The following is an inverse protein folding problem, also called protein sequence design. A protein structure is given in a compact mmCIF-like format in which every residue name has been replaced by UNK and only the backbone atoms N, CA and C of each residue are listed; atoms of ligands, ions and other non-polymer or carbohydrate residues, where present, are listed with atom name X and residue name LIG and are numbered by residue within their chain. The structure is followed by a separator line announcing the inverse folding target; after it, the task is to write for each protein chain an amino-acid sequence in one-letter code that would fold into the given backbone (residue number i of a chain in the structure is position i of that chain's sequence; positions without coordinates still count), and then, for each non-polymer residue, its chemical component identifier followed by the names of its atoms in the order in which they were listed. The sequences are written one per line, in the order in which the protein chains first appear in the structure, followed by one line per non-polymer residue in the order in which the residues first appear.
data_IF_603668427590
#
_entry.id   IF_603668427590
#
_cell.length_a   1.000
_cell.length_b   1.000
_cell.length_c   1.000
_cell.angle_alpha   90.00
_cell.angle_beta   90.00
_cell.angle_gamma   90.00
#
_symmetry.space_group_name_H-M   'P 1'
#
loop_
_entity.id
_entity.type
_entity.pdbx_description
1 polymer ?
#
# COMPACT_ATOMS: atom_id res chain seq x y z
N UNK A 1 3.79 -4.89 -17.18
CA UNK A 1 3.62 -4.59 -15.94
C UNK A 1 3.98 -4.99 -14.67
N UNK A 2 4.54 -6.45 -14.51
CA UNK A 2 5.36 -7.11 -13.96
C UNK A 2 6.66 -6.84 -13.12
N UNK A 3 7.37 -5.50 -13.70
CA UNK A 3 7.98 -4.64 -13.23
C UNK A 3 7.39 -3.19 -11.80
N UNK A 4 6.37 -3.00 -11.64
CA UNK A 4 5.58 -2.31 -11.31
C UNK A 4 4.77 -3.51 -9.96
N UNK A 5 4.38 -4.66 -10.27
CA UNK A 5 4.36 -5.65 -9.33
C UNK A 5 5.39 -6.03 -8.60
N UNK A 6 6.54 -6.20 -9.28
CA UNK A 6 7.72 -6.66 -8.13
C UNK A 6 7.90 -5.52 -7.48
N UNK A 7 7.91 -4.09 -7.52
CA UNK A 7 8.33 -3.57 -6.80
C UNK A 7 7.33 -2.98 -5.49
N UNK A 8 5.92 -3.34 -5.97
CA UNK A 8 5.00 -3.54 -4.73
C UNK A 8 5.13 -4.10 -3.79
N UNK A 9 5.03 -5.76 -4.39
CA UNK A 9 5.30 -6.88 -3.65
C UNK A 9 6.56 -6.62 -2.82
N UNK A 10 7.84 -6.31 -3.81
CA UNK A 10 9.40 -6.11 -2.91
C UNK A 10 9.11 -5.06 -1.49
N UNK A 11 8.07 -3.89 -1.31
CA UNK A 11 7.71 -2.95 -0.59
C UNK A 11 6.84 -3.28 0.60
N UNK A 12 5.75 -4.14 0.02
CA UNK A 12 4.81 -4.47 0.56
C UNK A 12 5.60 -5.97 1.63
N UNK A 13 6.19 -6.66 1.34
CA UNK A 13 6.82 -8.43 1.99
C UNK A 13 7.66 -7.22 2.75
N UNK A 14 8.62 -6.26 2.62
CA UNK A 14 9.61 -5.74 3.58
C UNK A 14 8.88 -5.00 4.33
N UNK A 15 7.85 -4.38 4.03
CA UNK A 15 6.77 -3.89 5.54
C UNK A 15 6.59 -4.76 6.21
N UNK A 16 5.78 -5.75 6.00
CA UNK A 16 5.60 -7.03 6.97
C UNK A 16 6.30 -7.75 7.27
N UNK A 17 7.66 -8.03 6.71
CA UNK A 17 8.95 -8.67 7.28
C UNK A 17 9.21 -7.39 8.43
N UNK A 18 9.16 -6.14 8.83
CA UNK A 18 9.58 -5.05 9.79
C UNK A 18 8.92 -5.52 10.20
N UNK A 19 7.36 -5.95 10.15
CA UNK A 19 6.64 -6.03 11.15
C UNK A 19 6.62 -7.17 12.81
N UNK A 20 7.49 -8.05 12.02
CA UNK A 20 7.89 -9.48 12.79
C UNK A 20 8.91 -10.00 13.19
N UNK A 21 9.92 -9.19 12.39
CA UNK A 21 11.52 -9.62 12.19
C UNK A 21 12.07 -8.58 13.16
N UNK A 22 13.07 -8.33 14.23
CA UNK A 22 14.05 -7.72 14.86
C UNK A 22 14.99 -7.09 14.40
N UNK A 23 16.06 -8.18 13.40
CA UNK A 23 17.11 -7.39 12.70
C UNK A 23 16.85 -6.65 11.49
N UNK A 24 17.27 -5.12 11.71
CA UNK A 24 17.18 -4.07 10.53
C UNK A 24 17.46 -4.38 9.24
N UNK A 25 18.40 -5.00 9.10
CA UNK A 25 18.41 -5.85 7.64
C UNK A 25 17.92 -6.49 7.04
N UNK A 26 16.86 -7.18 7.78
CA UNK A 26 16.11 -8.41 6.81
C UNK A 26 14.98 -7.21 5.88
N UNK A 27 14.32 -6.35 6.06
CA UNK A 27 13.60 -6.06 5.19
C UNK A 27 14.11 -5.70 4.13
N UNK A 28 15.16 -4.78 3.65
CA UNK A 28 15.79 -4.79 2.60
C UNK A 28 16.30 -5.99 1.94
N UNK A 29 16.72 -6.62 2.25
CA UNK A 29 16.99 -8.16 1.86
C UNK A 29 15.75 -8.90 1.59
N UNK A 30 14.90 -8.51 1.95
CA UNK A 30 13.49 -9.73 1.30
C UNK A 30 12.91 -8.85 0.50
N UNK A 31 13.32 -7.71 -0.08
CA UNK A 31 12.99 -6.51 -0.80
C UNK A 31 13.73 -7.27 -2.35
N UNK A 32 14.63 -6.96 -2.22
CA UNK A 32 16.05 -7.13 -3.07
C UNK A 32 14.87 -9.03 -3.41
N UNK A 33 15.44 -9.86 -2.88
CA UNK A 33 14.94 -11.61 -2.60
C UNK A 33 13.16 -11.20 -3.54
N UNK A 34 12.42 -10.40 -3.23
CA UNK A 34 10.78 -10.47 -3.69
C UNK A 34 11.09 -10.12 -5.44
N UNK A 35 12.26 -8.96 -5.37
CA UNK A 35 12.68 -8.48 -6.84
C UNK A 35 13.13 -9.66 -8.07
N UNK A 36 14.08 -10.18 -7.29
CA UNK A 36 15.13 -11.43 -7.85
C UNK A 36 13.57 -12.27 -8.00
N UNK A 37 12.91 -12.51 -7.36
CA UNK A 37 12.20 -14.00 -7.36
C UNK A 37 10.67 -13.45 -8.28
N UNK A 38 10.29 -12.49 -8.65
CA UNK A 38 9.77 -11.70 -9.35
C UNK A 38 10.47 -12.45 -10.85
N UNK A 39 11.59 -11.49 -11.25
CA UNK A 39 12.11 -11.26 -12.25
C UNK A 39 12.49 -12.97 -12.47
N UNK A 40 12.80 -13.91 -12.28
CA UNK A 40 13.03 -15.54 -12.17
C UNK A 40 11.60 -16.05 -12.12
N UNK A 41 10.61 -15.30 -11.63
CA UNK A 41 9.01 -16.19 -12.44
C UNK A 41 8.65 -15.53 -13.54
N UNK A 42 8.56 -14.61 -13.63
CA UNK A 42 8.16 -14.02 -14.67
C UNK A 42 9.15 -14.10 -16.32
N UNK A 43 10.42 -14.67 -16.21
CA UNK A 43 11.14 -15.03 -17.30
C UNK A 43 11.05 -13.78 -18.50
N UNK A 44 11.14 -12.72 -18.58
CA UNK A 44 10.87 -11.97 -19.66
C UNK A 44 11.97 -11.49 -20.63
N UNK A 45 10.98 -11.97 -21.88
CA UNK A 45 11.81 -11.94 -22.84
C UNK A 45 12.47 -10.91 -23.62
N UNK A 46 11.63 -9.81 -22.63
CA UNK A 46 12.38 -8.37 -22.85
C UNK A 46 14.00 -7.75 -22.49
N UNK A 47 14.38 -7.50 -23.24
CA UNK A 47 15.89 -6.51 -23.13
C UNK A 47 15.53 -4.98 -21.76
N UNK A 48 14.50 -4.87 -21.86
CA UNK A 48 13.69 -4.19 -20.79
C UNK A 48 13.64 -4.32 -19.91
N UNK A 49 13.63 -5.00 -19.42
CA UNK A 49 13.13 -6.20 -18.39
C UNK A 49 13.87 -6.19 -17.23
N UNK A 50 14.95 -5.91 -17.49
CA UNK A 50 16.41 -5.86 -16.75
C UNK A 50 16.30 -4.41 -16.11
N UNK A 51 16.11 -3.65 -16.28
CA UNK A 51 15.91 -2.10 -16.32
C UNK A 51 15.24 -1.63 -15.67
N UNK A 52 14.12 -1.92 -15.75
CA UNK A 52 12.80 -2.01 -15.09
C UNK A 52 12.79 -2.86 -13.51
N UNK A 53 13.14 -3.93 -13.43
CA UNK A 53 13.87 -5.24 -12.73
C UNK A 53 14.91 -3.60 -11.60
N UNK A 54 15.94 -3.30 -12.00
CA UNK A 54 16.60 -2.73 -11.29
C UNK A 54 16.10 -1.53 -11.03
N UNK A 55 15.28 -0.51 -11.40
CA UNK A 55 14.44 0.46 -10.82
C UNK A 55 13.95 0.05 -9.79
N UNK A 56 13.11 -1.01 -10.07
CA UNK A 56 12.10 -1.46 -8.81
C UNK A 56 12.67 -2.06 -7.56
N UNK A 57 13.76 -2.48 -8.05
CA UNK A 57 14.72 -2.64 -6.67
C UNK A 57 15.36 -1.68 -5.86
N UNK A 58 15.96 -0.88 -6.49
CA UNK A 58 16.17 0.86 -6.55
C UNK A 58 14.91 1.27 -5.54
N UNK A 59 14.38 1.56 -6.00
CA UNK A 59 12.80 2.18 -5.47
C UNK A 59 12.52 1.51 -4.28
N UNK A 60 12.41 0.32 -4.41
CA UNK A 60 11.98 -0.19 -2.96
C UNK A 60 13.07 -0.18 -1.71
N UNK A 61 14.61 -0.50 -1.90
CA UNK A 61 15.37 -0.04 -1.36
C UNK A 61 15.66 1.43 -0.43
N UNK A 62 15.70 1.97 -1.69
CA UNK A 62 15.53 3.87 -1.24
C UNK A 62 14.25 4.18 -0.80
N UNK A 63 13.03 3.57 -0.05
CA UNK A 63 11.44 4.07 0.08
C UNK A 63 12.16 3.12 1.56
N UNK A 64 12.56 2.06 1.87
CA UNK A 64 12.97 1.24 2.63
C UNK A 64 13.75 2.23 3.91
N UNK A 65 14.99 3.11 3.35
CA UNK A 65 16.01 3.98 3.83
C UNK A 65 15.54 4.66 4.57
N UNK A 66 14.40 5.75 3.39
CA UNK A 66 13.73 7.18 3.30
C UNK A 66 12.50 6.79 5.01
N UNK A 67 12.07 5.84 4.80
CA UNK A 67 11.02 5.66 6.03
C UNK A 67 11.43 5.38 6.78
N UNK A 68 13.01 5.03 7.35
CA UNK A 68 13.59 4.74 8.68
C UNK A 68 14.22 6.24 9.12
N UNK A 69 14.08 7.54 8.25
CA UNK A 69 14.44 8.61 8.74
C UNK A 69 13.84 9.69 9.47
N UNK A 70 13.74 10.57 10.31
CA UNK A 70 13.25 11.37 11.31
C UNK A 70 12.48 12.14 10.66
N UNK A 71 12.92 13.00 9.08
CA UNK A 71 12.61 13.61 8.42
C UNK A 71 12.09 13.50 7.17
N UNK A 72 11.97 11.48 7.14
CA UNK A 72 12.14 11.31 5.67
C UNK A 72 10.87 11.27 5.09
N UNK A 73 9.18 11.81 5.31
CA UNK A 73 8.04 11.57 5.15
C UNK A 73 7.90 11.71 3.68
N UNK A 74 7.97 13.24 3.43
CA UNK A 74 8.13 13.61 1.86
C UNK A 74 8.76 13.08 1.29
N UNK A 75 9.60 12.69 1.45
CA UNK A 75 10.92 12.17 0.55
C UNK A 75 10.40 10.82 0.43
N UNK A 76 10.06 10.35 1.68
CA UNK A 76 9.67 8.58 1.40
C UNK A 76 8.38 8.60 0.29
N UNK A 77 7.44 9.68 0.72
CA UNK A 77 5.91 9.47 -0.02
C UNK A 77 6.46 9.73 -1.67
N UNK A 78 7.33 10.83 -1.85
CA UNK A 78 7.41 11.27 -3.26
C UNK A 78 8.38 10.29 -4.06
N UNK A 79 9.03 9.38 -3.45
CA UNK A 79 10.04 7.77 -4.23
C UNK A 79 8.67 6.87 -4.20
N UNK A 80 8.31 6.82 -3.28
CA UNK A 80 7.22 6.00 -3.84
C UNK A 80 6.39 6.26 -4.97
N UNK A 81 6.03 7.30 -4.97
CA UNK A 81 5.23 8.14 -6.38
C UNK A 81 5.72 8.15 -7.33
N UNK A 82 6.86 9.03 -7.26
CA UNK A 82 7.79 8.80 -8.64
C UNK A 82 8.05 7.25 -9.24
N UNK A 83 8.58 6.37 -8.11
CA UNK A 83 9.10 5.03 -8.63
C UNK A 83 7.65 4.49 -9.29
N UNK A 84 6.19 4.31 -8.52
CA UNK A 84 5.12 3.92 -9.22
C UNK A 84 4.69 4.50 -10.60
N UNK A 85 5.40 5.92 -10.68
CA UNK A 85 4.70 6.56 -11.93
C UNK A 85 6.05 6.14 -12.69
N UNK A 86 6.61 5.72 -12.56
CA UNK A 86 7.96 5.35 -13.69
C UNK A 86 7.97 4.18 -14.16
N UNK A 87 7.43 3.34 -13.44
CA UNK A 87 7.35 1.78 -13.46
C UNK A 87 6.23 1.43 -14.56
N UNK A 88 5.10 2.12 -13.84
CA UNK A 88 3.69 2.36 -14.61
C UNK A 88 3.86 2.95 -15.96
N UNK A 89 4.42 3.70 -16.51
CA UNK A 89 4.93 4.45 -17.51
C UNK A 89 5.55 3.58 -18.47
N UNK A 90 6.81 2.89 -17.92
CA UNK A 90 7.41 2.18 -18.42
C UNK A 90 7.26 0.62 -18.48
N UNK A 91 5.60 0.74 -18.24
CA UNK A 91 5.10 -0.94 -18.00
C UNK A 91 5.16 -1.48 -19.48
N UNK A 92 5.22 -1.13 -20.60
CA UNK A 92 5.41 -2.07 -22.22
C UNK A 92 7.16 -2.02 -22.33
N UNK A 93 8.14 -1.44 -21.20
CA UNK A 93 9.45 -1.63 -22.19
C UNK A 93 10.10 -3.30 -20.79
N UNK A 94 8.96 -3.30 -20.36
CA UNK A 94 9.47 -4.49 -19.26
C UNK A 94 9.29 -5.86 -19.88
N UNK A 95 8.05 -5.98 -21.08
CA UNK A 95 7.57 -7.13 -22.21
C UNK A 95 6.46 -7.87 -21.07
N UNK A 96 5.96 -8.85 -21.64
CA UNK A 96 4.65 -10.09 -20.75
C UNK A 96 5.57 -10.42 -19.76
N UNK A 97 5.19 -10.43 -18.80
CA UNK A 97 5.41 -12.05 -18.08
C UNK A 97 4.94 -13.12 -18.97
N UNK A 98 5.96 -13.98 -19.07
CA UNK A 98 5.71 -15.87 -19.38
C UNK A 98 6.79 -16.22 -18.90
N UNK A 99 7.07 -17.42 -18.52
CA UNK A 99 8.07 -18.65 -18.22
C UNK A 99 7.08 -19.39 -16.83
N UNK A 100 8.00 -19.35 -16.00
CA UNK A 100 7.35 -20.38 -14.67
C UNK A 100 5.82 -20.13 -14.13
N UNK A 101 5.43 -18.73 -13.87
CA UNK A 101 4.31 -18.36 -13.22
C UNK A 101 3.59 -18.53 -14.81
N UNK A 102 4.02 -18.42 -15.88
CA UNK A 102 2.65 -19.23 -16.86
C UNK A 102 2.27 -20.34 -17.08
N UNK A 103 3.41 -21.14 -17.15
CA UNK A 103 3.49 -22.55 -17.06
C UNK A 103 2.90 -22.92 -16.04
N UNK A 104 2.85 -22.45 -14.75
CA UNK A 104 1.85 -23.10 -13.53
C UNK A 104 0.59 -22.44 -13.54
N UNK A 105 0.13 -21.67 -13.89
CA UNK A 105 -0.96 -20.98 -14.66
C UNK A 105 -1.98 -22.19 -14.94
N UNK A 106 -1.03 -21.91 -16.54
CA UNK A 106 -1.76 -22.85 -17.75
C UNK A 106 -2.08 -24.57 -17.00
N UNK A 107 -1.31 -25.02 -16.01
CA UNK A 107 -1.81 -25.90 -15.40
C UNK A 107 -2.31 -25.68 -14.45
N UNK A 108 -2.88 -24.72 -14.17
CA UNK A 108 -4.44 -24.87 -12.68
C UNK A 108 -5.43 -25.27 -13.01
N UNK A 109 -5.52 -25.88 -11.98
CA UNK A 109 -7.24 -26.52 -12.15
C UNK A 109 -8.48 -25.51 -11.79
N UNK A 110 -8.10 -24.30 -11.53
CA UNK A 110 -8.97 -23.23 -11.63
C UNK A 110 -8.83 -22.49 -13.02
N UNK A 111 -10.58 -22.12 -13.76
CA UNK A 111 -10.13 -21.37 -14.55
C UNK A 111 -10.60 -20.15 -14.90
N UNK A 112 -10.43 -19.28 -13.38
CA UNK A 112 -9.96 -18.27 -12.92
C UNK A 112 -8.65 -17.90 -13.48
N UNK A 113 -7.79 -18.59 -12.98
CA UNK A 113 -6.02 -18.50 -13.09
C UNK A 113 -5.84 -18.76 -14.50
N UNK A 114 -6.25 -19.73 -15.19
CA UNK A 114 -5.85 -19.81 -16.40
C UNK A 114 -6.28 -19.05 -17.41
N UNK A 115 -6.93 -18.43 -17.52
CA UNK A 115 -7.77 -17.24 -18.03
C UNK A 115 -7.14 -15.81 -17.85
N UNK A 116 -6.88 -15.63 -16.51
CA UNK A 116 -5.92 -14.81 -16.38
C UNK A 116 -4.16 -14.12 -17.05
N UNK A 117 -3.96 -12.72 -16.93
CA UNK A 117 -2.54 -12.38 -17.36
C UNK A 117 -1.77 -12.55 -15.96
N UNK A 118 -0.64 -13.24 -16.59
CA UNK A 118 0.47 -13.27 -15.52
C UNK A 118 0.83 -12.09 -14.90
N UNK A 119 0.25 -10.96 -15.61
CA UNK A 119 0.94 -9.55 -15.01
C UNK A 119 -0.23 -9.11 -14.33
N UNK A 120 -1.33 -9.28 -14.22
CA UNK A 120 -2.40 -8.67 -13.84
C UNK A 120 -2.68 -9.93 -12.29
N UNK A 121 -2.13 -11.11 -12.41
CA UNK A 121 -2.07 -11.79 -11.06
C UNK A 121 -0.89 -11.01 -10.18
N UNK A 122 0.27 -10.98 -10.70
CA UNK A 122 1.10 -10.12 -9.67
C UNK A 122 0.80 -8.64 -9.92
N UNK A 123 0.26 -8.03 -10.35
CA UNK A 123 -0.08 -6.55 -10.30
C UNK A 123 -1.11 -6.73 -9.09
N UNK A 124 -2.57 -7.79 -9.21
CA UNK A 124 -3.46 -7.77 -8.34
C UNK A 124 -2.49 -8.28 -6.85
N UNK A 125 -1.86 -9.69 -6.47
CA UNK A 125 -0.46 -10.15 -5.63
C UNK A 125 0.17 -8.51 -5.03
N UNK A 126 0.77 -8.23 -5.19
CA UNK A 126 1.69 -6.52 -5.22
C UNK A 126 0.38 -5.84 -4.33
N UNK A 127 -0.86 -5.27 -4.82
CA UNK A 127 -1.67 -4.47 -4.12
C UNK A 127 -2.38 -5.00 -3.16
N UNK A 128 -2.18 -6.43 -2.75
CA UNK A 128 -3.08 -7.25 -1.62
C UNK A 128 -1.82 -6.86 -0.43
N UNK A 129 -0.74 -6.96 -0.55
CA UNK A 129 0.31 -6.91 -0.07
C UNK A 129 0.54 -5.58 0.40
N UNK A 130 0.99 -4.57 -0.66
CA UNK A 130 0.68 -2.92 -0.05
C UNK A 130 -0.87 -2.41 1.12
N UNK A 131 -2.03 -2.73 0.32
CA UNK A 131 -2.78 -2.76 1.32
C UNK A 131 -3.10 -3.33 3.04
N UNK A 132 -2.41 -4.65 2.82
CA UNK A 132 -2.00 -5.29 4.27
C UNK A 132 -0.80 -4.44 4.74
N UNK A 133 0.03 -4.18 4.33
CA UNK A 133 1.23 -3.56 5.53
C UNK A 133 1.83 -2.37 4.51
N UNK A 134 2.29 -1.95 3.53
CA UNK A 134 2.47 -0.78 2.89
C UNK A 134 1.46 0.25 3.17
N UNK A 135 0.02 0.41 2.89
CA UNK A 135 -1.11 1.31 3.46
C UNK A 135 -0.65 1.76 4.51
N UNK A 136 -0.67 0.92 5.21
CA UNK A 136 -0.03 1.48 7.02
C UNK A 136 0.59 2.56 6.96
N UNK A 137 2.04 2.94 6.37
CA UNK A 137 3.07 2.78 6.15
C UNK A 137 3.02 4.45 6.08
N UNK A 138 2.15 4.04 4.32
CA UNK A 138 1.88 5.98 4.15
C UNK A 138 0.50 6.78 4.78
N UNK A 139 -0.21 5.92 5.02
CA UNK A 139 -0.84 6.72 6.03
C UNK A 139 -0.30 7.40 7.38
N UNK A 140 0.81 6.84 8.08
CA UNK A 140 1.99 6.88 9.35
C UNK A 140 2.51 8.65 8.61
N UNK A 141 3.30 8.15 7.45
CA UNK A 141 4.07 9.03 6.88
C UNK A 141 3.00 10.23 6.29
N UNK A 142 1.95 10.39 5.51
CA UNK A 142 1.28 11.68 5.56
C UNK A 142 1.14 12.31 6.51
N UNK A 143 0.46 11.37 7.19
CA UNK A 143 0.04 12.07 8.95
C UNK A 143 1.38 12.92 9.75
N UNK A 144 2.78 12.19 9.71
CA UNK A 144 4.05 12.43 9.77
C UNK A 144 4.09 13.88 9.26
N UNK A 145 4.09 13.87 7.76
CA UNK A 145 4.32 15.21 7.31
C UNK A 145 3.19 16.60 7.45
N UNK A 146 2.32 16.06 7.91
CA UNK A 146 1.29 17.30 7.98
C UNK A 146 1.24 17.91 10.07
N UNK A 147 2.41 17.23 10.32
CA UNK A 147 2.46 17.30 11.83
C UNK A 147 1.15 16.66 12.57
N UNK A 148 0.54 16.03 12.61
CA UNK A 148 -0.87 15.51 12.96
C UNK A 148 -0.44 13.91 13.78
N UNK A 149 0.63 13.80 13.87
CA UNK A 149 1.82 13.13 14.71
C UNK A 149 3.09 13.38 15.28
N UNK A 150 3.07 14.03 16.64
CA UNK A 150 4.42 14.38 17.22
C UNK A 150 5.25 13.06 17.49
N UNK A 151 6.44 13.19 17.36
CA UNK A 151 7.61 12.47 18.05
C UNK A 151 8.08 12.94 19.62
N UNK A 152 7.07 11.79 20.30
CA UNK A 152 7.20 11.82 21.97
C UNK A 152 6.66 10.65 22.09
N UNK A 153 7.09 10.64 23.46
CA UNK A 153 6.92 9.40 24.38
C UNK A 153 5.06 9.14 24.81
N UNK A 154 4.51 10.46 24.30
CA UNK A 154 2.84 10.16 24.85
C UNK A 154 2.20 9.35 24.11
N UNK A 155 1.32 7.82 24.79
CA UNK A 155 0.82 7.15 24.17
C UNK A 155 0.24 7.90 23.06
N UNK A 156 -0.08 7.48 21.36
CA UNK A 156 -1.15 7.68 20.63
C UNK A 156 -2.81 6.81 20.74
N UNK A 157 -3.53 8.03 20.11
CA UNK A 157 -4.78 7.50 20.36
C UNK A 157 -4.72 5.93 19.31
N UNK A 158 -3.88 5.29 17.98
CA UNK A 158 -3.57 4.06 18.08
C UNK A 158 -3.02 3.26 18.34
N UNK A 159 -2.33 3.53 20.01
CA UNK A 159 -1.99 2.43 21.14
C UNK A 159 -2.85 1.99 21.94
N UNK A 160 -4.08 2.74 22.24
CA UNK A 160 -5.39 2.28 22.74
C UNK A 160 -6.37 1.62 22.37
N UNK A 161 -5.97 1.62 20.87
CA UNK A 161 -6.79 0.31 19.90
C UNK A 161 -6.20 -0.60 19.48
N UNK A 162 -5.72 -1.76 20.25
CA UNK A 162 -5.23 -3.09 19.27
C UNK A 162 -5.93 -3.43 17.92
N UNK A 163 -7.52 -3.07 18.20
CA UNK A 163 -8.43 -3.57 16.59
C UNK A 163 -8.41 -2.97 15.57
N UNK A 164 -7.97 -1.33 15.82
CA UNK A 164 -7.86 -0.57 14.59
C UNK A 164 -6.41 -0.82 13.75
N UNK A 165 -5.52 -1.63 13.92
CA UNK A 165 -4.61 -1.78 13.44
C UNK A 165 -5.24 -3.03 12.18
N UNK A 166 -5.76 -3.79 12.70
CA UNK A 166 -6.46 -5.01 11.91
C UNK A 166 -7.39 -4.02 10.68
N UNK A 167 -8.38 -3.83 11.05
CA UNK A 167 -9.90 -2.94 10.40
C UNK A 167 -9.48 -2.22 9.45
N UNK A 168 -8.27 -1.04 9.71
CA UNK A 168 -7.70 -0.45 8.28
C UNK A 168 -7.18 -1.40 7.24
N UNK A 169 -6.15 -2.51 7.60
CA UNK A 169 -6.23 -3.31 6.28
C UNK A 169 -7.09 -3.90 5.49
N UNK A 170 -8.31 -4.56 6.89
CA UNK A 170 -9.65 -5.08 6.42
C UNK A 170 -10.24 -4.18 5.37
N UNK A 171 -11.09 -2.78 6.01
CA UNK A 171 -11.51 -2.35 4.68
C UNK A 171 -10.98 -2.06 3.80
N UNK A 172 -9.60 -1.59 3.71
CA UNK A 172 -8.95 -1.81 2.62
C UNK A 172 -9.01 -2.84 1.14
N UNK A 173 -8.82 -4.01 1.63
CA UNK A 173 -8.92 -5.11 1.19
C UNK A 173 -10.48 -5.34 0.64
N UNK A 174 -11.44 -4.93 1.57
CA UNK A 174 -12.75 -5.25 1.35
C UNK A 174 -12.80 -4.50 0.12
N UNK A 175 -12.91 -2.95 -0.15
CA UNK A 175 -12.70 -2.21 -1.27
C UNK A 175 -12.10 -2.69 -2.25
N UNK A 176 -11.04 -2.88 -2.48
CA UNK A 176 -9.90 -3.59 -3.62
C UNK A 176 -10.54 -4.53 -4.08
N UNK A 177 -10.80 -5.15 -3.17
CA UNK A 177 -11.48 -6.54 -3.70
C UNK A 177 -13.03 -6.81 -4.11
N UNK A 178 -14.21 -5.54 -3.73
CA UNK A 178 -15.07 -5.53 -4.19
C UNK A 178 -14.54 -4.32 -5.58
N UNK A 179 -13.98 -3.65 -5.90
CA UNK A 179 -13.65 -3.14 -7.15
C UNK A 179 -13.12 -4.34 -8.00
N UNK A 180 -12.18 -5.07 -7.84
CA UNK A 180 -11.56 -5.91 -8.92
C UNK A 180 -12.70 -6.97 -9.37
N UNK A 181 -13.89 -7.21 -8.50
CA UNK A 181 -15.10 -7.71 -8.81
C UNK A 181 -15.57 -7.14 -9.16
N UNK A 182 -15.69 -6.27 -9.75
CA UNK A 182 -16.42 -4.84 -10.66
C UNK A 182 -17.64 -4.54 -9.98
N UNK A 183 -17.94 -4.69 -8.45
CA UNK A 183 -18.94 -4.12 -7.69
C UNK A 183 -18.61 -2.74 -7.23
N UNK A 184 -18.55 -1.87 -8.30
CA UNK A 184 -18.01 -0.69 -7.82
C UNK A 184 -18.72 0.03 -6.65
N UNK A 185 -20.86 -0.33 -7.21
CA UNK A 185 -21.40 -0.10 -6.33
C UNK A 185 -21.29 -0.30 -5.01
N UNK A 186 -21.09 -0.88 -4.40
CA UNK A 186 -21.28 -2.22 -3.50
C UNK A 186 -19.45 -1.40 -2.63
N UNK A 187 -18.05 -1.16 -2.85
CA UNK A 187 -17.53 -0.62 -2.42
C UNK A 187 -17.76 0.59 -1.56
N UNK A 188 -18.37 1.42 -3.25
CA UNK A 188 -19.01 3.20 -2.46
C UNK A 188 -19.54 3.30 -1.34
N UNK A 189 -20.75 2.52 -1.41
CA UNK A 189 -21.28 1.82 -0.09
C UNK A 189 -20.47 1.60 1.44
N UNK A 190 -19.81 0.83 1.22
CA UNK A 190 -19.14 0.82 2.22
C UNK A 190 -18.28 1.87 2.60
N UNK A 191 -17.54 2.66 1.51
CA UNK A 191 -16.78 4.20 2.28
C UNK A 191 -17.63 5.10 2.66
N UNK A 192 -19.10 5.10 2.06
CA UNK A 192 -19.97 5.91 2.52
C UNK A 192 -20.70 5.71 3.87
N UNK A 193 -21.03 4.58 4.30
CA UNK A 193 -21.14 3.89 5.48
C UNK A 193 -20.19 4.13 6.68
N UNK A 194 -18.63 4.02 5.89
CA UNK A 194 -17.99 4.36 7.15
C UNK A 194 -17.41 5.75 7.94
N UNK A 195 -18.23 6.63 6.72
CA UNK A 195 -17.95 8.33 6.63
C UNK A 195 -19.32 8.39 7.57
N UNK A 196 -20.11 7.96 7.84
CA UNK A 196 -21.84 8.13 8.48
C UNK A 196 -21.60 7.74 9.64
N UNK A 197 -21.05 6.54 10.39
CA UNK A 197 -20.53 6.00 11.58
C UNK A 197 -19.35 7.24 12.18
N UNK A 198 -18.85 7.69 11.31
CA UNK A 198 -17.89 8.72 12.38
C UNK A 198 -18.16 9.89 12.31
N UNK A 199 -19.44 10.49 11.81
CA UNK A 199 -20.34 11.78 11.96
C UNK A 199 -20.19 12.45 13.25
N UNK A 200 -21.11 11.20 13.83
CA UNK A 200 -21.63 11.45 15.38
C UNK A 200 -20.04 11.59 16.28
N UNK A 201 -19.09 10.88 15.92
CA UNK A 201 -17.85 10.70 17.21
C UNK A 201 -17.18 11.91 17.06
N UNK A 202 -17.65 12.05 15.62
CA UNK A 202 -16.79 14.16 15.18
C UNK A 202 -17.12 14.79 15.67
N UNK A 203 -18.79 14.68 16.15
CA UNK A 203 -20.02 15.87 16.90
C UNK A 203 -19.68 15.45 18.41
N UNK A 204 -19.74 14.68 18.87
CA UNK A 204 -19.77 13.98 20.06
C UNK A 204 -18.40 14.61 20.72
N UNK A 205 -17.08 14.66 20.41
CA UNK A 205 -15.61 15.13 20.87
C UNK A 205 -15.72 16.64 20.97
N UNK A 206 -16.49 17.11 19.40
CA UNK A 206 -16.33 18.65 19.29
C UNK A 206 -16.88 19.39 20.73
N UNK A 207 -18.30 18.71 20.98
CA UNK A 207 -19.41 19.19 22.02
C UNK A 207 -18.83 18.78 23.57
N UNK A 208 -17.79 17.97 23.87
CA UNK A 208 -17.45 17.48 25.23
C UNK A 208 -16.63 18.45 25.56
N UNK A 209 -15.69 19.43 24.94
CA UNK A 209 -14.09 19.71 25.20
C UNK A 209 -14.47 21.23 24.63
N UNK A 210 -15.51 21.61 24.12
CA UNK A 210 -15.62 22.97 24.03
C UNK A 210 -16.15 23.89 25.51
N UNK A 211 -16.16 22.85 26.74
CA UNK A 211 -16.15 23.31 27.96
C UNK A 211 -14.73 23.78 28.64
N UNK A 212 -13.80 23.16 28.58
CA UNK A 212 -12.57 23.26 28.82
C UNK A 212 -11.22 23.45 27.76
N UNK A 213 -11.05 24.68 28.42
CA UNK A 213 -9.81 25.33 27.90
C UNK A 213 -9.29 25.33 26.40
N UNK A 214 -9.56 26.15 25.23
CA UNK A 214 -8.42 26.54 24.61
C UNK A 214 -7.84 26.12 23.79
N UNK A 215 -7.29 24.64 23.53
CA UNK A 215 -5.80 24.89 22.69
C UNK A 215 -5.63 23.30 22.77
N UNK A 216 -5.82 22.96 21.43
CA UNK A 216 -5.82 21.19 21.03
C UNK A 216 -7.38 20.60 20.44
N UNK A 217 -7.79 21.38 19.18
CA UNK A 217 -9.13 21.40 18.89
C UNK A 217 -9.11 20.69 17.60
N UNK A 218 -7.86 21.03 16.88
CA UNK A 218 -7.24 20.25 15.45
C UNK A 218 -6.61 18.99 15.95
N UNK A 219 -6.03 19.21 16.44
CA UNK A 219 -4.81 17.69 15.83
C UNK A 219 -5.86 16.17 15.87
N UNK A 220 -6.74 15.72 16.61
CA UNK A 220 -6.95 14.73 16.81
C UNK A 220 -8.18 14.64 15.53
N UNK A 221 -9.10 15.57 15.28
CA UNK A 221 -9.94 15.38 14.53
C UNK A 221 -9.13 15.60 12.83
N UNK A 222 -8.16 15.88 12.88
CA UNK A 222 -7.33 16.44 11.57
C UNK A 222 -6.82 14.63 11.64
N UNK A 223 -6.21 14.40 12.62
CA UNK A 223 -4.65 13.28 12.62
C UNK A 223 -6.34 11.17 11.72
N UNK A 224 -7.62 11.50 12.50
CA UNK A 224 -8.37 10.63 12.29
C UNK A 224 -9.01 11.00 10.85
N UNK A 225 -9.59 12.42 10.36
CA UNK A 225 -9.65 12.73 8.81
C UNK A 225 -9.66 12.43 8.04
N UNK A 226 -7.62 12.56 7.73
CA UNK A 226 -6.89 12.76 7.45
C UNK A 226 -6.79 10.54 7.21
N UNK A 227 -6.20 10.51 8.04
CA UNK A 227 -6.31 9.16 8.37
C UNK A 227 -7.06 8.08 7.73
N UNK A 228 -8.45 8.43 7.87
CA UNK A 228 -9.14 7.62 6.80
C UNK A 228 -9.03 8.06 5.37
N UNK A 229 -9.30 9.29 4.90
CA UNK A 229 -9.22 9.57 3.63
C UNK A 229 -8.20 9.14 2.80
N UNK A 230 -6.57 9.13 3.48
CA UNK A 230 -5.52 8.64 3.06
C UNK A 230 -6.10 6.82 2.91
N UNK A 231 -6.21 6.58 3.68
CA UNK A 231 -6.67 5.43 3.70
C UNK A 231 -7.16 4.61 2.66
N UNK A 232 -8.43 5.61 2.28
CA UNK A 232 -9.32 5.14 1.41
C UNK A 232 -8.94 5.58 -0.22
N UNK A 233 -7.61 6.51 -0.31
CA UNK A 233 -6.74 7.12 -1.71
C UNK A 233 -5.88 5.62 -2.05
N UNK A 234 -5.45 5.01 -0.75
CA UNK A 234 -4.32 4.28 -1.07
C UNK A 234 -5.29 3.19 -1.86
N UNK A 235 -6.81 2.27 -0.95
CA UNK A 235 -7.39 1.46 -1.58
C UNK A 235 -8.00 1.93 -3.60
N UNK A 236 -8.30 3.21 -3.58
CA UNK A 236 -8.97 3.33 -4.45
C UNK A 236 -8.16 3.65 -5.78
N UNK A 237 -6.73 3.80 -5.53
CA UNK A 237 -5.34 3.72 -6.66
C UNK A 237 -5.15 2.90 -6.87
N UNK A 238 -5.09 2.23 -5.98
CA UNK A 238 -4.65 0.57 -6.37
C UNK A 238 -5.35 -0.09 -6.99
N UNK A 239 -7.00 0.37 -6.56
CA UNK A 239 -7.92 -0.41 -8.08
C UNK A 239 -7.62 0.12 -9.34
N UNK A 240 -7.80 1.43 -9.20
CA UNK A 240 -7.55 2.56 -10.29
C UNK A 240 -6.03 1.66 -11.42
N UNK A 241 -5.08 1.45 -10.78
CA UNK A 241 -3.60 0.90 -11.15
C UNK A 241 -4.04 -0.22 -12.04
N UNK A 242 -4.81 -1.53 -11.01
CA UNK A 242 -5.61 -2.43 -11.64
C UNK A 242 -6.43 -2.72 -12.97
N UNK A 243 -7.26 -1.09 -12.88
CA UNK A 243 -8.20 -1.12 -14.14
C UNK A 243 -7.36 -1.01 -15.51
N UNK A 244 -6.31 -0.06 -15.11
CA UNK A 244 -5.88 0.39 -16.19
C UNK A 244 -4.93 -0.39 -17.12
N UNK A 245 -4.87 -1.50 -16.63
CA UNK A 245 -3.64 -2.73 -17.25
C UNK A 245 -4.46 -3.60 -17.78
#
# INVERSE_FOLDING_TARGET
MSALAAFLIAIGVADLVRTIARPRALPPIAAVLAVAAVAVLAAHDSPGAGVMMLLAAAGAVTWLLLNQRPDGEVLALAVFGVTTLVLFAGGGWAGRADGLLGDWMRGSPFPAVTRADPDHLLLAFGLVLVQLATGNTIVRLVLGAIGAIKPGPAPQASDELRGGRLLGPMERLFILGLGMAGQVTAASLVIAAKGLIRFPELQAKRNERESVTGVGIDEITEYFLVGSFVSWLVALSGLAAYSLV
#
